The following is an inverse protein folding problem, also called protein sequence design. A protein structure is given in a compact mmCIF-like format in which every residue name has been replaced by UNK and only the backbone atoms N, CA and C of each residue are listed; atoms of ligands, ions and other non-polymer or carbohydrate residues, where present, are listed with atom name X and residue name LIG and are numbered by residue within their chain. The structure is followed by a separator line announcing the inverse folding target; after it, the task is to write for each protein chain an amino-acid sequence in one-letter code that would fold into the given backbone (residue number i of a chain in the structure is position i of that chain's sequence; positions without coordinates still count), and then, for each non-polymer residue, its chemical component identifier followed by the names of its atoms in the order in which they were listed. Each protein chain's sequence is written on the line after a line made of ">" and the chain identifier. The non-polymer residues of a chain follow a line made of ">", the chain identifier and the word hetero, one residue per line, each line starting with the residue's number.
data_IF_709806902010
#
_entry.id   IF_709806902010
#
_cell.length_a   1.000
_cell.length_b   1.000
_cell.length_c   1.000
_cell.angle_alpha   90.00
_cell.angle_beta   90.00
_cell.angle_gamma   90.00
#
_symmetry.space_group_name_H-M   'P 1'
#
loop_
_entity.id
_entity.type
_entity.pdbx_description
1 polymer ?
#
# COMPACT_ATOMS: atom_id res chain seq x y z
N UNK A 1 -91.12 2.84 -24.15
CA UNK A 1 -90.23 1.91 -24.96
C UNK A 1 -89.01 2.45 -25.25
N UNK A 2 -87.82 1.97 -25.72
CA UNK A 2 -87.38 0.89 -25.42
C UNK A 2 -85.80 1.34 -24.68
N UNK A 3 -85.61 0.09 -23.95
CA UNK A 3 -84.16 -0.71 -23.61
C UNK A 3 -82.94 0.27 -24.08
N UNK A 4 -82.08 0.21 -23.08
CA UNK A 4 -80.82 -0.63 -23.17
C UNK A 4 -79.45 -0.71 -23.67
N UNK A 5 -78.58 -0.62 -23.20
CA UNK A 5 -77.18 -1.67 -23.14
C UNK A 5 -76.40 -1.08 -22.72
N UNK A 6 -75.23 -2.07 -21.58
CA UNK A 6 -74.22 -2.27 -20.60
C UNK A 6 -73.04 -1.68 -21.64
N UNK A 7 -72.47 -1.49 -20.63
CA UNK A 7 -70.34 -1.50 -20.54
C UNK A 7 -70.28 -1.38 -19.00
N UNK A 8 -69.72 -2.56 -18.21
CA UNK A 8 -69.47 -2.58 -17.09
C UNK A 8 -67.51 -2.21 -17.08
N UNK A 9 -67.07 -1.50 -16.32
CA UNK A 9 -65.80 -1.77 -15.95
C UNK A 9 -65.65 -1.63 -14.56
N UNK A 10 -65.28 -2.47 -13.87
CA UNK A 10 -65.15 -3.00 -12.68
C UNK A 10 -63.63 -2.17 -12.38
N UNK A 11 -64.20 -1.40 -11.28
CA UNK A 11 -63.19 -0.64 -10.37
C UNK A 11 -62.16 -1.99 -9.48
N UNK A 12 -61.12 -1.56 -9.42
CA UNK A 12 -60.28 -2.50 -8.64
C UNK A 12 -59.89 -2.01 -7.47
N UNK A 13 -59.94 -1.99 -6.08
CA UNK A 13 -58.83 -1.33 -5.18
C UNK A 13 -57.46 -1.13 -4.43
N UNK A 14 -57.95 0.00 -3.98
CA UNK A 14 -55.95 0.15 -4.21
C UNK A 14 -55.58 -0.47 -2.69
N UNK A 15 -54.23 -0.53 -2.94
CA UNK A 15 -53.85 -1.24 -1.12
C UNK A 15 -53.69 0.11 -0.54
N UNK A 16 -53.59 -0.78 0.82
CA UNK A 16 -53.36 0.17 2.32
C UNK A 16 -51.81 0.44 2.29
N UNK A 17 -51.41 1.54 2.91
CA UNK A 17 -49.78 1.95 2.83
C UNK A 17 -49.25 0.73 4.01
N UNK A 18 -48.10 0.27 3.39
CA UNK A 18 -47.32 -0.67 4.11
C UNK A 18 -46.50 0.31 5.15
N UNK A 19 -46.47 -0.67 6.66
CA UNK A 19 -45.42 -0.33 7.40
C UNK A 19 -43.74 -0.11 7.16
N UNK A 20 -43.34 1.16 8.12
CA UNK A 20 -41.85 1.17 7.95
C UNK A 20 -40.79 0.33 7.90
N UNK A 21 -39.60 -0.17 7.34
CA UNK A 21 -38.92 -1.18 7.67
C UNK A 21 -38.38 -0.94 9.10
N UNK A 22 -37.97 -1.71 9.69
CA UNK A 22 -37.13 -1.42 10.77
C UNK A 22 -35.75 -1.71 10.32
N UNK A 23 -35.04 -0.79 10.57
CA UNK A 23 -33.65 -0.45 9.81
C UNK A 23 -32.53 -0.72 11.34
N UNK A 24 -32.69 -2.44 11.34
CA UNK A 24 -31.67 -2.97 12.32
C UNK A 24 -30.05 -2.22 12.32
N UNK A 25 -29.77 -1.62 13.40
CA UNK A 25 -28.63 -1.91 13.74
C UNK A 25 -27.08 -1.40 12.67
N UNK A 26 -26.97 0.04 13.25
CA UNK A 26 -25.61 0.60 13.20
C UNK A 26 -24.25 -0.29 13.50
N UNK A 27 -23.63 -0.78 12.66
CA UNK A 27 -22.43 -1.09 13.23
C UNK A 27 -22.03 0.04 14.00
N UNK A 28 -21.55 -1.11 14.81
CA UNK A 28 -20.98 -0.83 16.04
C UNK A 28 -19.38 -0.39 15.87
N UNK A 29 -18.81 0.69 15.82
CA UNK A 29 -17.55 0.93 15.77
C UNK A 29 -16.45 0.46 17.16
N UNK A 30 -16.47 -0.99 17.09
CA UNK A 30 -15.68 -1.44 18.37
C UNK A 30 -14.36 -1.46 17.65
N UNK A 31 -13.65 -0.09 18.06
CA UNK A 31 -12.22 0.12 18.22
C UNK A 31 -11.50 -1.63 18.61
N UNK A 32 -11.26 -2.31 17.65
CA UNK A 32 -10.65 -3.67 17.59
C UNK A 32 -8.94 -3.07 18.04
N UNK A 33 -8.68 -2.78 19.59
CA UNK A 33 -7.38 -3.28 19.40
C UNK A 33 -6.83 -4.88 19.51
N UNK A 34 -6.76 -4.93 18.50
CA UNK A 34 -6.21 -6.26 18.35
C UNK A 34 -4.71 -6.87 18.42
N UNK A 35 -4.55 -7.67 19.26
CA UNK A 35 -3.43 -8.51 19.70
C UNK A 35 -2.39 -8.98 18.42
N UNK A 36 -2.78 -9.11 17.26
CA UNK A 36 -2.34 -9.67 15.92
C UNK A 36 -2.45 -9.08 14.80
N UNK A 37 -2.10 -9.96 13.41
CA UNK A 37 -2.90 -9.71 11.68
C UNK A 37 -3.75 -9.14 11.73
N UNK A 38 -3.78 -8.31 10.97
CA UNK A 38 -5.35 -7.51 10.68
C UNK A 38 -5.93 -8.24 9.90
N UNK A 39 -5.68 -9.52 8.89
CA UNK A 39 -5.77 -10.57 8.26
C UNK A 39 -5.55 -11.91 9.12
N UNK A 40 -6.40 -12.65 8.86
CA UNK A 40 -5.98 -13.93 9.51
C UNK A 40 -5.67 -15.09 8.79
N UNK A 41 -4.79 -15.67 9.49
CA UNK A 41 -4.24 -16.81 8.50
C UNK A 41 -5.04 -17.75 8.43
N UNK A 42 -6.33 -18.15 8.59
CA UNK A 42 -7.34 -18.90 7.62
C UNK A 42 -7.94 -18.15 6.26
N UNK A 43 -7.57 -16.53 6.21
CA UNK A 43 -8.44 -15.77 5.55
C UNK A 43 -6.91 -16.43 4.32
N UNK A 44 -5.76 -16.32 4.50
CA UNK A 44 -4.63 -15.99 3.38
C UNK A 44 -4.55 -17.71 3.44
N UNK A 45 -4.90 -18.41 3.64
CA UNK A 45 -4.86 -19.78 3.46
C UNK A 45 -6.34 -20.48 2.38
N UNK A 46 -7.26 -19.57 2.54
CA UNK A 46 -8.23 -19.81 1.43
C UNK A 46 -7.99 -19.01 0.23
N UNK A 47 -7.23 -17.72 0.52
CA UNK A 47 -7.43 -16.62 -1.02
C UNK A 47 -6.11 -16.67 -1.87
N UNK A 48 -4.70 -16.87 -0.88
CA UNK A 48 -4.05 -16.94 -1.16
C UNK A 48 -2.82 -17.91 -0.40
N UNK A 49 -3.73 -19.22 -0.95
CA UNK A 49 -2.55 -20.54 -0.22
C UNK A 49 -1.02 -20.10 -0.91
N UNK A 50 -0.43 -19.69 -2.22
CA UNK A 50 0.68 -19.24 -2.60
C UNK A 50 1.39 -18.19 -1.18
N UNK A 51 1.28 -17.76 -0.72
CA UNK A 51 1.37 -16.38 0.00
C UNK A 51 1.65 -17.14 1.87
N UNK A 52 1.50 -18.04 2.00
CA UNK A 52 1.44 -18.62 3.18
C UNK A 52 2.78 -18.44 4.41
N UNK A 53 3.93 -18.95 3.47
CA UNK A 53 4.88 -19.00 4.10
C UNK A 53 5.33 -17.74 4.14
N UNK A 54 4.92 -17.11 3.30
CA UNK A 54 5.52 -15.72 3.28
C UNK A 54 4.85 -14.74 4.54
N UNK A 55 3.60 -14.79 4.63
CA UNK A 55 2.59 -14.43 5.89
C UNK A 55 3.35 -14.71 6.96
N UNK A 56 3.64 -15.83 7.17
CA UNK A 56 4.29 -16.39 8.47
C UNK A 56 5.60 -16.04 8.94
N UNK A 57 6.54 -15.95 7.82
CA UNK A 57 7.91 -15.20 7.91
C UNK A 57 7.88 -13.62 7.79
N UNK A 58 6.68 -12.94 7.37
CA UNK A 58 7.01 -11.59 7.95
C UNK A 58 6.26 -11.22 9.62
N UNK A 59 5.20 -12.19 10.20
CA UNK A 59 4.39 -12.45 11.00
C UNK A 59 5.73 -12.73 12.48
N UNK A 60 6.25 -13.55 12.39
CA UNK A 60 7.83 -13.72 13.02
C UNK A 60 8.57 -12.23 12.88
N UNK A 61 8.64 -11.65 11.74
CA UNK A 61 9.46 -10.12 12.03
C UNK A 61 9.29 -9.10 12.35
N UNK A 62 7.26 -8.92 12.15
CA UNK A 62 6.98 -8.13 12.88
C UNK A 62 6.77 -8.35 14.39
N UNK A 63 6.94 -9.76 15.27
CA UNK A 63 6.91 -9.93 16.48
C UNK A 63 8.16 -9.62 17.26
N UNK A 64 9.26 -9.84 16.20
CA UNK A 64 10.88 -9.45 16.66
C UNK A 64 11.03 -7.72 16.58
N UNK A 65 10.20 -6.86 15.63
CA UNK A 65 10.02 -5.33 15.78
C UNK A 65 8.76 -4.77 16.29
N UNK A 66 8.08 -5.74 17.51
CA UNK A 66 7.31 -4.80 18.07
C UNK A 66 6.05 -3.94 17.54
N UNK A 67 6.06 -4.77 16.13
CA UNK A 67 4.96 -4.34 15.02
C UNK A 67 3.54 -5.12 15.23
N UNK A 68 3.76 -5.87 15.73
CA UNK A 68 2.06 -7.25 16.08
C UNK A 68 1.04 -6.08 16.80
N UNK A 69 -0.04 -6.21 15.73
CA UNK A 69 -1.26 -5.30 16.41
C UNK A 69 -0.95 -3.97 15.80
N UNK A 70 0.09 -3.26 15.05
CA UNK A 70 -0.21 -2.22 14.68
C UNK A 70 -0.95 -2.18 13.48
N UNK A 71 -1.54 -0.90 13.36
CA UNK A 71 -2.03 -0.76 11.62
C UNK A 71 -1.52 0.28 10.83
N UNK A 72 -1.91 0.23 9.59
CA UNK A 72 -1.02 1.07 8.45
C UNK A 72 -1.49 0.51 7.64
N UNK A 73 -1.95 1.91 6.66
CA UNK A 73 -2.24 1.25 5.24
C UNK A 73 -0.80 1.29 4.34
N UNK A 74 -0.54 0.40 4.15
CA UNK A 74 0.35 -0.22 3.26
C UNK A 74 0.18 0.16 1.59
N UNK A 75 1.35 1.01 1.04
CA UNK A 75 1.50 1.52 -0.12
C UNK A 75 2.54 0.96 -1.39
N UNK A 76 2.52 0.71 -2.35
CA UNK A 76 3.42 0.33 -3.29
C UNK A 76 3.60 0.74 -4.36
N UNK A 77 5.12 1.46 -4.38
CA UNK A 77 5.57 2.46 -5.42
C UNK A 77 6.70 1.66 -6.41
N UNK A 78 6.01 1.15 -7.34
CA UNK A 78 7.01 0.81 -8.63
C UNK A 78 7.47 1.67 -9.23
N UNK A 79 8.90 1.80 -9.34
CA UNK A 79 9.73 2.20 -10.52
C UNK A 79 9.46 1.35 -11.99
N UNK A 80 9.36 2.29 -12.82
CA UNK A 80 9.17 1.41 -14.39
C UNK A 80 9.61 2.51 -15.54
N UNK A 81 10.87 3.11 -15.09
CA UNK A 81 11.93 3.67 -15.76
C UNK A 81 12.68 2.81 -16.32
N UNK A 82 13.21 2.62 -18.09
CA UNK A 82 13.55 2.02 -18.64
C UNK A 82 14.50 0.95 -18.31
N UNK A 83 15.56 1.04 -17.08
CA UNK A 83 16.12 0.87 -16.24
C UNK A 83 16.01 -0.49 -15.89
N UNK A 84 14.67 -0.64 -15.45
CA UNK A 84 13.63 -1.52 -14.36
C UNK A 84 13.69 -2.60 -15.56
N UNK A 85 13.45 -2.53 -16.98
CA UNK A 85 12.76 -3.42 -17.76
C UNK A 85 13.26 -4.77 -17.75
N UNK A 86 14.43 -5.46 -17.05
CA UNK A 86 15.15 -6.53 -16.82
C UNK A 86 14.43 -7.10 -16.22
N UNK A 87 14.36 -6.11 -14.50
CA UNK A 87 13.10 -6.77 -13.54
C UNK A 87 12.11 -6.92 -13.56
N UNK A 88 11.16 -6.37 -14.28
CA UNK A 88 10.16 -6.81 -14.89
C UNK A 88 10.18 -7.89 -15.46
N UNK A 89 10.96 -8.43 -16.51
CA UNK A 89 10.83 -9.68 -17.11
C UNK A 89 11.13 -10.27 -16.30
N UNK A 90 12.23 -10.42 -16.06
CA UNK A 90 12.36 -11.82 -15.08
C UNK A 90 11.72 -12.17 -13.54
N UNK A 91 10.81 -11.08 -13.72
CA UNK A 91 9.82 -11.45 -12.38
C UNK A 91 9.88 -10.77 -11.05
N UNK A 92 10.97 -9.33 -11.01
CA UNK A 92 11.90 -9.53 -9.74
C UNK A 92 10.90 -8.52 -8.84
N UNK A 93 9.86 -7.59 -9.37
CA UNK A 93 9.57 -6.88 -8.94
C UNK A 93 8.54 -7.58 -9.06
N UNK A 94 7.28 -8.21 -9.61
CA UNK A 94 6.21 -8.92 -9.15
C UNK A 94 6.61 -10.20 -8.04
N UNK A 95 7.94 -10.75 -7.66
CA UNK A 95 7.83 -11.52 -6.44
C UNK A 95 7.99 -10.37 -5.27
N UNK A 96 8.63 -9.39 -5.33
CA UNK A 96 9.07 -8.75 -4.22
C UNK A 96 7.70 -7.59 -3.58
N UNK A 97 7.10 -7.53 -4.91
CA UNK A 97 5.49 -7.28 -4.30
C UNK A 97 4.62 -8.06 -3.70
N UNK A 98 4.61 -9.34 -4.34
CA UNK A 98 3.84 -10.46 -3.82
C UNK A 98 4.43 -10.82 -1.91
N UNK A 99 5.50 -10.16 -1.98
CA UNK A 99 6.27 -10.66 -0.32
C UNK A 99 5.91 -9.31 0.37
N UNK A 100 5.38 -7.82 -0.42
CA UNK A 100 5.11 -7.00 0.81
C UNK A 100 3.80 -7.21 0.93
N UNK A 101 2.87 -8.01 -0.28
CA UNK A 101 1.48 -7.85 0.04
C UNK A 101 1.19 -8.84 1.28
N UNK A 102 1.98 -9.63 1.45
CA UNK A 102 2.23 -10.42 2.12
C UNK A 102 2.75 -10.13 3.95
N UNK A 103 3.44 -9.18 3.75
CA UNK A 103 3.69 -8.37 5.00
C UNK A 103 2.22 -7.31 5.37
N UNK A 104 1.71 -6.83 4.50
CA UNK A 104 0.55 -6.14 4.48
C UNK A 104 -0.21 -6.60 5.17
N UNK A 105 -0.72 -7.53 4.96
CA UNK A 105 -1.87 -8.45 5.33
C UNK A 105 -2.42 -8.46 6.82
N UNK A 106 -0.82 -8.06 7.79
CA UNK A 106 -0.87 -7.91 9.23
C UNK A 106 -0.84 -6.32 9.25
N UNK A 107 -0.58 -5.48 8.71
CA UNK A 107 -1.23 -4.10 9.24
C UNK A 107 -2.34 -3.45 8.29
N UNK A 108 -2.90 -3.97 7.83
CA UNK A 108 -4.20 -3.69 6.70
C UNK A 108 -5.38 -5.09 6.95
N UNK A 109 -6.25 -4.61 6.93
CA UNK A 109 -7.33 -5.46 7.15
C UNK A 109 -8.12 -5.95 6.05
N UNK A 110 -8.00 -5.15 4.66
CA UNK A 110 -8.85 -4.99 3.71
C UNK A 110 -8.59 -5.92 2.80
N UNK A 111 -7.01 -6.26 3.16
CA UNK A 111 -6.02 -7.33 2.36
C UNK A 111 -5.91 -7.00 1.00
N UNK A 112 -5.76 -5.51 0.76
CA UNK A 112 -5.25 -4.46 -0.25
C UNK A 112 -4.43 -3.99 -0.40
N UNK A 113 -3.18 -3.61 -1.88
CA UNK A 113 -2.19 -2.60 -1.54
C UNK A 113 -2.70 -1.87 -2.29
N UNK A 114 -2.82 0.10 -2.16
CA UNK A 114 -2.91 0.23 -3.44
C UNK A 114 -1.11 0.50 -4.34
N UNK A 115 -1.28 0.25 -4.91
CA UNK A 115 -0.22 0.37 -6.01
C UNK A 115 0.17 1.39 -7.28
N UNK A 116 1.50 2.30 -6.92
CA UNK A 116 1.59 3.12 -7.64
C UNK A 116 2.59 2.93 -8.58
N UNK A 117 2.24 2.88 -10.07
CA UNK A 117 3.31 3.09 -11.15
C UNK A 117 3.90 4.53 -10.90
N UNK A 118 5.83 4.68 -11.39
CA UNK A 118 5.76 5.85 -12.11
C UNK A 118 7.23 5.51 -13.11
N UNK A 119 7.26 6.50 -13.96
CA UNK A 119 8.18 6.66 -14.36
C UNK A 119 8.78 8.07 -15.01
N UNK A 120 8.74 8.83 -16.56
CA UNK A 120 8.77 10.06 -16.55
C UNK A 120 6.87 10.49 -15.50
N UNK A 121 5.90 9.90 -15.36
CA UNK A 121 5.31 10.78 -14.62
C UNK A 121 5.10 9.24 -13.45
N UNK A 122 4.22 9.66 -12.66
CA UNK A 122 3.21 8.90 -11.76
C UNK A 122 1.83 8.34 -12.83
N UNK A 123 1.39 7.58 -12.75
CA UNK A 123 0.08 6.73 -13.00
C UNK A 123 -0.46 6.45 -12.10
N UNK A 124 -2.49 6.53 -12.47
CA UNK A 124 -3.09 6.20 -11.26
C UNK A 124 -3.06 4.96 -10.26
N UNK A 125 -3.14 4.95 -9.47
CA UNK A 125 -3.19 3.99 -8.33
C UNK A 125 -4.14 3.00 -8.82
N UNK A 126 -3.82 1.51 -8.84
CA UNK A 126 -4.47 0.21 -9.09
C UNK A 126 -4.03 -0.39 -7.72
N UNK A 127 -4.73 -1.98 -7.74
CA UNK A 127 -4.96 -2.58 -6.32
C UNK A 127 -4.48 -3.59 -6.42
N UNK A 128 -3.74 -4.20 -5.88
CA UNK A 128 -3.35 -5.88 -5.34
C UNK A 128 -3.93 -6.14 -4.25
N UNK A 129 -4.46 -7.84 -4.34
CA UNK A 129 -4.86 -8.37 -3.66
C UNK A 129 -5.12 -9.51 -3.01
N UNK A 130 -5.05 -10.03 -2.37
CA UNK A 130 -4.67 -11.50 -2.15
C UNK A 130 -5.48 -12.62 -2.68
N UNK A 131 -6.55 -12.52 -3.84
CA UNK A 131 -7.61 -12.93 -4.72
C UNK A 131 -6.71 -12.50 -5.70
N UNK A 132 -5.90 -11.36 -6.41
CA UNK A 132 -5.62 -11.50 -7.89
C UNK A 132 -4.18 -11.28 -8.04
N UNK A 133 -3.10 -11.59 -6.71
CA UNK A 133 -1.79 -10.94 -7.08
C UNK A 133 -1.24 -11.61 -8.12
N UNK A 134 -1.25 -12.60 -8.23
CA UNK A 134 -0.51 -13.94 -8.85
C UNK A 134 -0.27 -13.35 -10.81
N UNK A 135 0.96 -12.40 -10.98
CA UNK A 135 1.19 -12.08 -12.55
C UNK A 135 0.84 -10.45 -12.70
N UNK A 136 -0.34 -9.93 -11.45
CA UNK A 136 -0.68 -8.80 -11.46
C UNK A 136 -0.06 -7.64 -11.99
N UNK A 137 0.97 -7.00 -11.44
CA UNK A 137 2.30 -6.54 -11.82
C UNK A 137 2.86 -5.72 -12.96
N UNK A 138 3.45 -7.77 -13.29
CA UNK A 138 3.67 -7.56 -14.77
C UNK A 138 1.92 -7.39 -15.82
N UNK A 139 1.24 -7.97 -15.49
CA UNK A 139 -0.40 -7.40 -16.36
C UNK A 139 -0.30 -5.85 -16.55
N UNK A 140 -0.33 -5.09 -14.95
CA UNK A 140 -0.44 -3.97 -15.17
C UNK A 140 0.52 -2.94 -15.79
N UNK A 141 2.21 -3.49 -15.78
CA UNK A 141 2.90 -3.27 -16.11
C UNK A 141 3.09 -2.74 -17.89
N UNK A 142 2.06 -4.18 -18.31
CA UNK A 142 2.31 -4.06 -20.07
C UNK A 142 1.25 -3.68 -20.45
N UNK A 143 0.01 -3.21 -19.42
CA UNK A 143 -1.00 -2.34 -20.08
C UNK A 143 -0.68 -0.77 -20.25
N UNK A 144 0.59 -0.59 -19.55
CA UNK A 144 0.91 1.02 -19.22
C UNK A 144 2.05 1.40 -20.61
N UNK A 145 2.06 0.46 -20.96
CA UNK A 145 2.80 0.41 -22.76
C UNK A 145 4.32 0.95 -21.84
N UNK A 146 4.91 2.12 -22.90
CA UNK A 146 6.42 2.80 -23.07
C UNK A 146 7.04 2.64 -21.92
N UNK A 147 7.69 2.80 -21.33
CA UNK A 147 8.61 3.57 -20.09
C UNK A 147 9.50 4.17 -20.41
N UNK A 148 9.60 5.23 -19.33
CA UNK A 148 9.87 6.65 -19.24
C UNK A 148 11.14 6.29 -18.39
N UNK A 149 11.43 7.59 -17.57
CA UNK A 149 13.08 8.26 -17.19
C UNK A 149 11.78 7.75 -15.17
N UNK A 150 13.17 8.40 -14.72
CA UNK A 150 13.09 7.95 -12.80
C UNK A 150 12.54 9.21 -11.71
N UNK A 151 10.58 9.49 -12.47
CA UNK A 151 10.41 10.48 -11.45
C UNK A 151 9.91 10.61 -9.71
N UNK A 152 10.88 10.65 -8.98
CA UNK A 152 10.59 10.37 -7.87
C UNK A 152 9.41 11.23 -7.12
N UNK A 153 9.70 12.62 -8.01
CA UNK A 153 8.78 13.74 -7.01
C UNK A 153 7.13 13.52 -7.47
N UNK A 154 7.00 13.01 -8.85
CA UNK A 154 5.78 12.91 -9.28
C UNK A 154 4.70 11.35 -8.48
N UNK A 155 6.14 10.07 -8.50
CA UNK A 155 5.44 9.42 -7.78
C UNK A 155 4.99 9.83 -5.97
N UNK A 156 6.22 10.31 -5.05
CA UNK A 156 5.48 10.82 -3.93
C UNK A 156 4.22 11.38 -3.73
N UNK A 157 4.40 12.23 -5.09
CA UNK A 157 3.02 13.41 -4.97
C UNK A 157 1.64 12.52 -4.77
N UNK A 158 1.97 11.82 -5.73
CA UNK A 158 0.94 10.96 -5.87
C UNK A 158 0.72 10.10 -4.56
N UNK A 159 1.04 9.38 -3.93
CA UNK A 159 0.85 9.00 -2.81
C UNK A 159 0.34 9.44 -1.92
N UNK A 160 1.22 10.97 -1.87
CA UNK A 160 0.80 12.04 -0.59
C UNK A 160 -1.07 12.37 -1.21
N UNK A 161 -0.68 12.76 -2.05
CA UNK A 161 -2.28 12.96 -3.32
C UNK A 161 -3.87 11.85 -2.69
N UNK A 162 -3.27 10.55 -2.91
CA UNK A 162 -3.90 9.46 -2.38
C UNK A 162 -4.42 9.60 -1.15
N UNK A 163 -3.22 9.56 -0.07
CA UNK A 163 -4.02 9.13 1.15
C UNK A 163 -4.40 10.49 1.65
N UNK A 164 -4.33 11.51 1.22
CA UNK A 164 -5.10 12.52 1.42
C UNK A 164 -6.74 12.39 1.22
N UNK A 165 -6.75 11.69 -0.19
CA UNK A 165 -8.00 11.73 -0.88
C UNK A 165 -9.04 10.21 -0.18
N UNK A 166 -7.95 9.23 0.44
CA UNK A 166 -8.84 8.31 1.17
C UNK A 166 -9.30 8.43 2.41
N UNK A 167 -8.49 9.34 3.13
CA UNK A 167 -9.75 9.55 4.26
C UNK A 167 -9.06 8.46 5.62
N UNK A 168 -7.66 7.98 5.01
CA UNK A 168 -7.11 6.96 6.05
C UNK A 168 -6.93 7.78 7.37
N UNK A 169 -6.72 7.39 8.62
CA UNK A 169 -6.53 7.73 9.97
C UNK A 169 -5.15 7.33 10.06
N UNK A 170 -4.93 5.62 9.73
CA UNK A 170 -3.62 5.09 10.26
C UNK A 170 -2.31 5.40 9.24
N UNK A 171 -1.06 5.59 9.96
CA UNK A 171 -0.22 5.64 9.56
C UNK A 171 -0.05 5.04 8.23
N UNK A 172 0.26 5.53 6.99
CA UNK A 172 1.09 4.64 5.91
C UNK A 172 2.30 4.46 5.52
N UNK A 173 2.14 3.17 5.35
CA UNK A 173 4.00 2.44 5.13
C UNK A 173 3.79 2.65 3.84
N UNK A 174 4.61 3.12 3.14
CA UNK A 174 5.00 3.12 1.89
C UNK A 174 6.31 2.67 1.62
N UNK A 175 6.27 1.45 0.76
CA UNK A 175 7.01 0.21 -0.07
C UNK A 175 7.39 1.16 -1.12
N UNK A 176 8.73 1.73 -0.80
CA UNK A 176 9.24 1.88 -2.74
C UNK A 176 10.80 1.40 -3.64
N UNK A 177 9.98 0.62 -4.70
CA UNK A 177 11.55 0.22 -5.12
C UNK A 177 11.54 0.54 -6.26
N UNK A 178 12.95 0.63 -6.52
CA UNK A 178 13.51 1.39 -7.81
C UNK A 178 14.82 0.38 -7.86
N UNK A 179 15.71 0.84 -8.75
CA UNK A 179 16.99 0.38 -8.98
C UNK A 179 18.42 1.30 -9.15
N UNK A 180 17.76 2.89 -8.61
CA UNK A 180 19.06 3.53 -9.05
C UNK A 180 18.26 5.06 -8.53
N UNK A 181 19.00 5.91 -8.81
CA UNK A 181 18.51 7.32 -8.30
C UNK A 181 17.44 8.25 -9.06
N UNK A 182 16.44 9.38 -9.03
CA UNK A 182 15.94 9.79 -9.54
C UNK A 182 16.56 10.64 -11.03
N UNK A 183 15.58 11.38 -12.08
CA UNK A 183 16.51 12.51 -12.57
C UNK A 183 16.60 13.81 -11.47
N UNK A 184 15.88 13.93 -10.74
CA UNK A 184 16.42 15.11 -9.71
C UNK A 184 16.47 15.08 -8.57
N UNK A 185 17.95 14.32 -7.65
CA UNK A 185 17.86 14.48 -6.33
C UNK A 185 17.60 15.42 -5.48
N UNK A 186 17.99 16.38 -5.91
CA UNK A 186 17.41 17.73 -5.15
C UNK A 186 15.92 17.92 -4.80
N UNK A 187 14.99 17.56 -6.16
CA UNK A 187 13.60 17.90 -5.95
C UNK A 187 13.02 16.78 -4.79
N UNK A 188 13.82 15.54 -4.98
CA UNK A 188 12.90 14.45 -4.56
C UNK A 188 13.66 14.61 -3.20
N UNK A 189 14.40 14.84 -2.66
CA UNK A 189 14.68 15.12 -1.49
C UNK A 189 14.33 16.12 -0.83
N UNK A 190 13.97 17.39 -1.24
CA UNK A 190 12.63 18.57 -0.86
C UNK A 190 11.10 17.77 -0.84
N UNK A 191 11.13 17.21 -1.18
CA UNK A 191 9.61 16.37 -1.68
C UNK A 191 9.82 15.56 -0.44
N UNK A 192 10.53 14.59 -0.06
CA UNK A 192 10.41 14.18 1.48
C UNK A 192 10.65 14.38 2.08
N UNK A 193 11.56 16.15 2.71
CA UNK A 193 11.72 16.27 4.03
C UNK A 193 10.06 17.25 3.87
N UNK A 194 9.49 17.68 3.13
CA UNK A 194 8.28 17.94 3.11
C UNK A 194 6.80 17.38 3.60
N UNK A 195 7.63 15.72 2.88
CA UNK A 195 6.64 15.01 3.38
C UNK A 195 6.69 14.53 4.89
N UNK A 196 7.88 14.45 5.18
CA UNK A 196 7.75 14.05 6.95
C UNK A 196 6.88 15.17 7.95
N UNK A 197 5.92 15.93 7.62
CA UNK A 197 4.88 16.17 8.31
C UNK A 197 3.64 15.68 8.14
N UNK A 198 3.64 14.39 7.37
CA UNK A 198 2.82 13.76 7.23
C UNK A 198 2.95 12.44 8.31
N UNK A 199 1.84 11.85 8.05
CA UNK A 199 1.58 10.63 9.00
C UNK A 199 1.92 9.08 7.66
N UNK A 200 3.19 9.62 7.17
CA UNK A 200 3.92 8.63 6.43
C UNK A 200 5.17 8.19 6.27
N UNK A 201 5.49 7.27 6.47
CA UNK A 201 6.77 6.69 6.15
C UNK A 201 7.23 6.46 5.17
N UNK A 202 8.75 6.50 4.42
CA UNK A 202 9.06 6.23 3.04
C UNK A 202 9.74 4.41 3.63
N UNK A 203 9.95 3.43 3.43
CA UNK A 203 10.69 2.34 2.47
C UNK A 203 11.51 1.96 1.76
N UNK A 204 12.38 2.65 1.40
CA UNK A 204 13.15 2.51 -0.20
C UNK A 204 13.69 1.07 -0.04
N UNK A 205 13.36 0.54 -0.93
CA UNK A 205 14.08 -0.81 -1.54
C UNK A 205 15.35 -0.55 -2.18
N UNK A 206 16.40 -0.57 -2.57
CA UNK A 206 17.07 -0.74 -3.94
C UNK A 206 17.25 -1.87 -4.47
N UNK A 207 17.34 -2.48 -5.88
CA UNK A 207 18.26 -3.64 -6.19
C UNK A 207 18.65 -3.47 -7.26
N UNK A 208 19.57 -4.24 -7.78
CA UNK A 208 20.47 -3.94 -8.98
C UNK A 208 21.78 -4.08 -9.11
N UNK A 209 22.19 -3.03 -9.71
CA UNK A 209 23.94 -2.93 -9.63
C UNK A 209 24.28 -1.50 -9.32
N UNK A 210 23.54 -0.56 -8.72
CA UNK A 210 23.68 0.91 -8.19
C UNK A 210 24.43 1.09 -6.80
N UNK A 211 25.48 2.00 -7.10
CA UNK A 211 25.49 2.32 -5.39
C UNK A 211 24.25 2.65 -4.06
N UNK A 212 23.35 3.06 -5.00
CA UNK A 212 22.17 3.48 -4.27
C UNK A 212 22.27 4.68 -2.98
N UNK A 213 23.95 5.48 -3.94
CA UNK A 213 24.20 6.51 -3.23
C UNK A 213 23.15 7.89 -2.65
N UNK A 214 22.39 7.90 -3.56
CA UNK A 214 21.47 8.69 -3.30
C UNK A 214 20.36 8.61 -1.86
N UNK A 215 19.90 7.19 -2.09
CA UNK A 215 18.87 6.71 -1.14
C UNK A 215 19.69 6.10 0.29
N UNK A 216 20.95 5.98 -0.09
CA UNK A 216 21.60 5.88 1.57
C UNK A 216 21.59 7.55 1.88
N UNK A 217 22.16 8.43 1.23
CA UNK A 217 21.42 10.25 1.53
C UNK A 217 20.48 10.25 2.08
N UNK A 218 19.23 9.46 1.20
CA UNK A 218 18.21 10.24 2.38
C UNK A 218 17.85 9.78 3.40
N UNK A 219 17.80 8.78 3.37
CA UNK A 219 18.05 7.44 5.08
C UNK A 219 19.12 8.40 6.04
N UNK A 220 20.05 9.21 5.71
CA UNK A 220 20.63 9.42 6.39
C UNK A 220 20.55 11.17 6.44
N UNK A 221 19.46 11.49 6.32
CA UNK A 221 18.97 12.86 6.61
C UNK A 221 18.56 13.13 7.63
N UNK A 222 19.78 14.25 8.37
CA UNK A 222 19.38 14.82 9.70
C UNK A 222 17.72 14.80 9.91
N UNK A 223 17.44 14.99 10.91
CA UNK A 223 16.33 15.52 11.98
C UNK A 223 16.52 15.94 12.96
N UNK A 224 16.02 17.02 13.68
CA UNK A 224 15.01 17.97 12.77
C UNK A 224 15.64 18.73 11.94
N UNK A 225 17.15 18.92 12.14
CA UNK A 225 17.58 20.13 11.03
C UNK A 225 16.96 20.05 9.45
N UNK A 226 16.81 19.22 8.65
CA UNK A 226 15.89 19.06 7.49
C UNK A 226 15.01 18.78 7.06
N UNK A 227 14.07 17.98 8.23
CA UNK A 227 13.14 17.51 8.55
C UNK A 227 12.91 17.19 9.79
N UNK A 228 11.37 17.02 9.98
CA UNK A 228 10.58 17.52 11.49
C UNK A 228 11.04 15.87 12.13
N UNK A 229 10.92 14.89 11.70
CA UNK A 229 11.04 13.18 11.94
C UNK A 229 11.64 12.89 10.76
N UNK A 230 12.65 11.60 11.24
CA UNK A 230 13.59 11.04 9.88
C UNK A 230 12.40 9.77 9.55
N UNK A 231 11.50 10.40 8.30
CA UNK A 231 10.41 9.62 7.56
C UNK A 231 10.93 8.67 6.48
N UNK A 232 12.51 8.46 6.81
CA UNK A 232 12.50 7.19 5.51
C UNK A 232 13.27 6.41 5.32
N UNK A 233 13.15 5.21 5.77
CA UNK A 233 14.14 4.07 6.17
C UNK A 233 14.83 3.70 4.23
N UNK A 234 15.97 3.04 4.39
CA UNK A 234 16.89 2.10 3.09
C UNK A 234 17.14 0.79 2.84
N UNK A 235 16.94 -0.34 2.15
CA UNK A 235 17.94 -0.91 2.44
C UNK A 235 18.34 -1.68 0.80
N UNK A 236 19.12 -2.22 1.02
CA UNK A 236 19.97 -2.83 -0.69
C UNK A 236 19.18 -4.00 -0.55
N UNK A 237 18.65 -4.66 -1.59
CA UNK A 237 18.28 -6.01 -1.80
C UNK A 237 18.56 -6.84 -2.77
N UNK A 238 19.97 -6.59 -3.15
CA UNK A 238 21.14 -6.81 -3.70
C UNK A 238 20.81 -6.93 -5.41
N UNK A 239 21.46 -7.92 -6.18
CA UNK A 239 21.55 -7.44 -7.72
C UNK A 239 20.29 -8.66 -8.10
N UNK A 240 19.56 -9.36 -7.08
CA UNK A 240 18.43 -10.10 -7.76
C UNK A 240 17.54 -10.18 -6.11
N UNK A 241 16.51 -9.17 -5.68
CA UNK A 241 15.71 -9.30 -4.68
C UNK A 241 14.98 -10.70 -4.61
N UNK A 242 14.94 -11.26 -5.31
CA UNK A 242 14.60 -13.00 -5.19
C UNK A 242 14.88 -13.74 -4.56
N UNK A 243 16.61 -13.52 -4.47
CA UNK A 243 17.48 -14.52 -3.36
C UNK A 243 17.59 -13.84 -2.43
N UNK A 244 17.29 -12.95 -1.97
CA UNK A 244 17.29 -12.35 -0.56
C UNK A 244 16.05 -13.29 0.33
N UNK A 245 16.95 -13.92 1.36
CA UNK A 245 16.14 -14.47 2.11
C UNK A 245 14.50 -13.94 2.57
N UNK A 246 13.49 -14.56 3.00
CA UNK A 246 12.20 -13.63 3.49
C UNK A 246 12.42 -13.40 4.83
N UNK A 247 13.10 -13.83 5.77
CA UNK A 247 13.71 -13.38 7.29
C UNK A 247 14.68 -12.07 7.12
N UNK A 248 15.65 -12.11 6.49
CA UNK A 248 16.38 -10.89 6.25
C UNK A 248 15.26 -10.01 5.23
N UNK A 249 14.95 -10.11 4.15
CA UNK A 249 14.06 -9.28 3.75
C UNK A 249 12.90 -8.57 5.17
N UNK A 250 12.42 -9.18 5.41
CA UNK A 250 11.07 -8.55 6.67
C UNK A 250 11.74 -7.91 7.14
N UNK A 251 12.65 -8.41 8.33
CA UNK A 251 13.49 -7.63 9.22
C UNK A 251 14.23 -6.36 8.56
N UNK A 252 14.67 -6.35 7.78
CA UNK A 252 15.15 -4.90 6.46
C UNK A 252 14.05 -4.26 6.72
N UNK A 253 12.60 -4.98 6.28
CA UNK A 253 11.31 -3.66 6.07
C UNK A 253 10.97 -3.04 6.38
N UNK A 254 10.99 -3.91 7.83
CA UNK A 254 10.65 -3.13 9.35
C UNK A 254 11.51 -2.80 10.56
N UNK A 255 12.83 -2.55 9.82
CA UNK A 255 13.85 -2.26 10.57
C UNK A 255 13.38 -0.94 11.29
N UNK A 256 13.24 0.26 10.81
CA UNK A 256 12.83 1.75 11.13
C UNK A 256 11.84 2.41 11.26
N UNK A 257 10.67 1.50 10.65
CA UNK A 257 9.18 1.77 11.14
C UNK A 257 8.89 2.39 12.66
N UNK A 258 9.20 0.89 13.47
CA UNK A 258 8.56 0.78 14.72
C UNK A 258 9.28 2.95 15.65
N UNK A 259 11.01 2.51 15.02
CA UNK A 259 11.01 3.85 15.71
C UNK A 259 10.37 5.19 15.23
N UNK A 260 10.23 5.37 13.96
CA UNK A 260 9.70 6.35 13.35
C UNK A 260 8.37 6.55 14.11
N UNK A 261 7.38 5.55 14.39
CA UNK A 261 6.41 5.68 15.00
C UNK A 261 6.20 6.51 16.53
N UNK A 262 7.27 6.07 16.76
CA UNK A 262 7.48 6.75 18.23
C UNK A 262 7.76 8.26 18.20
N UNK A 263 8.80 8.49 17.26
CA UNK A 263 9.41 9.63 16.94
C UNK A 263 8.34 10.45 16.39
N UNK A 264 7.15 10.25 15.40
CA UNK A 264 6.12 10.96 14.79
C UNK A 264 5.26 11.32 15.67
N UNK A 265 4.66 10.70 16.89
CA UNK A 265 4.03 10.55 17.92
C UNK A 265 4.41 11.46 18.44
N UNK A 266 5.88 11.80 19.25
CA UNK A 266 6.18 12.72 20.06
C UNK A 266 6.51 14.21 19.79
N UNK A 267 6.50 13.87 17.93
CA UNK A 267 6.70 15.16 17.42
C UNK A 267 5.09 15.80 17.06
N UNK A 268 3.66 14.67 17.57
CA UNK A 268 2.63 15.33 16.77
C UNK A 268 2.26 15.00 15.20
N UNK A 269 3.18 14.65 14.63
CA UNK A 269 3.02 14.20 13.50
C UNK A 269 1.98 12.72 12.95
N UNK A 270 1.91 11.71 14.40
CA UNK A 270 1.06 11.03 14.40
C UNK A 270 0.24 11.02 15.40
N UNK A 271 -0.77 11.49 15.20
CA UNK A 271 -2.33 11.46 16.77
C UNK A 271 -2.30 10.22 17.67
#
# INVERSE_FOLDING_TARGET
>A
MPFSLFGRKKSKPAPSPAAPPTVGATPSATVRSGSGSAVSLDKIERSAPGLVSLYKAAGVSLEKNRLAGVRAAVYLVLDRSGSMAPFYKNGSVQALADRVLAAAAHFDDDGTVPVIFFDTKAYAAEEISLDNYGGRIAALHKKLGHMGTTDYVSAMEAVIAHYRSCGATDPAFVIFQTDGAPNNAKAAEKTLCKAAELPIFWQFIGFGRDEFRFLHRLDDLPAPKYRVVDNAGFFEAGADPRRMPDPTLYDNLMNEFPEWLQTAKAAGVLR
#
